data_IF_959029927320
#
_entry.id   IF_959029927320
#
_cell.length_a   1.000
_cell.length_b   1.000
_cell.length_c   1.000
_cell.angle_alpha   90.00
_cell.angle_beta   90.00
_cell.angle_gamma   90.00
#
_symmetry.space_group_name_H-M   'P 1'
#
loop_
_entity.id
_entity.type
_entity.pdbx_description
1 polymer ?
#
# COMPACT_ATOMS: atom_id res chain seq x y z
N UNK A 1 -84.88 -13.90 -21.09
CA UNK A 1 -84.14 -14.72 -19.91
C UNK A 1 -82.84 -14.57 -20.22
N UNK A 2 -81.75 -13.08 -19.97
CA UNK A 2 -80.80 -13.17 -19.87
C UNK A 2 -79.78 -13.57 -19.28
N UNK A 3 -78.82 -14.30 -19.31
CA UNK A 3 -77.59 -14.58 -18.48
C UNK A 3 -76.82 -13.34 -17.28
N UNK A 4 -76.78 -13.99 -16.19
CA UNK A 4 -76.00 -13.02 -15.40
C UNK A 4 -74.35 -13.15 -15.94
N UNK A 5 -73.71 -11.85 -15.76
CA UNK A 5 -72.45 -11.11 -15.83
C UNK A 5 -71.59 -11.44 -15.38
N UNK A 6 -70.83 -12.31 -14.97
CA UNK A 6 -69.68 -12.42 -13.85
C UNK A 6 -68.79 -10.93 -13.21
N UNK A 7 -68.25 -11.04 -12.06
CA UNK A 7 -68.30 -9.93 -11.28
C UNK A 7 -66.78 -9.46 -11.48
N UNK A 8 -66.31 -8.28 -11.96
CA UNK A 8 -65.64 -7.83 -12.25
C UNK A 8 -64.00 -7.53 -11.51
N UNK A 9 -64.40 -8.74 -10.42
CA UNK A 9 -63.20 -8.26 -9.25
C UNK A 9 -62.22 -9.62 -9.37
N UNK A 10 -61.52 -9.95 -10.58
CA UNK A 10 -60.52 -11.47 -10.58
C UNK A 10 -59.11 -10.79 -11.38
N UNK A 11 -59.24 -9.50 -11.66
CA UNK A 11 -58.11 -8.44 -12.51
C UNK A 11 -57.74 -7.56 -11.83
N UNK A 12 -57.62 -7.85 -10.71
CA UNK A 12 -57.21 -6.32 -9.34
C UNK A 12 -55.96 -7.57 -8.64
N UNK A 13 -55.95 -8.41 -9.18
CA UNK A 13 -55.39 -9.56 -8.27
C UNK A 13 -53.49 -10.39 -8.70
N UNK A 14 -53.75 -9.87 -10.12
CA UNK A 14 -52.35 -10.38 -10.24
C UNK A 14 -51.05 -8.98 -10.97
N UNK A 15 -51.51 -8.13 -10.19
CA UNK A 15 -50.25 -7.12 -10.21
C UNK A 15 -49.44 -6.51 -8.97
N UNK A 16 -49.31 -7.45 -7.66
CA UNK A 16 -49.01 -7.31 -6.56
C UNK A 16 -47.37 -7.99 -6.54
N UNK A 17 -47.26 -9.17 -6.84
CA UNK A 17 -46.06 -9.84 -7.31
C UNK A 17 -45.05 -9.41 -8.73
N UNK A 18 -44.34 -8.56 -7.93
CA UNK A 18 -42.82 -8.31 -8.59
C UNK A 18 -42.19 -7.63 -7.99
N UNK A 19 -41.51 -6.87 -7.24
CA UNK A 19 -40.37 -6.24 -7.14
C UNK A 19 -39.46 -6.32 -5.71
N UNK A 20 -39.75 -7.79 -5.36
CA UNK A 20 -38.64 -8.19 -4.14
C UNK A 20 -36.86 -7.67 -5.14
N UNK A 21 -36.71 -6.41 -5.71
CA UNK A 21 -35.07 -6.46 -5.78
C UNK A 21 -34.36 -6.90 -4.33
N UNK A 22 -33.83 -8.05 -4.34
CA UNK A 22 -32.58 -8.39 -3.80
C UNK A 22 -31.36 -7.89 -3.56
N UNK A 23 -31.19 -6.30 -3.05
CA UNK A 23 -29.82 -5.60 -3.17
C UNK A 23 -28.97 -6.60 -2.66
N UNK A 24 -28.59 -7.84 -3.21
CA UNK A 24 -26.89 -8.46 -2.88
C UNK A 24 -26.37 -7.46 -2.05
N UNK A 25 -25.73 -7.63 -0.76
CA UNK A 25 -24.67 -6.54 -0.18
C UNK A 25 -23.60 -6.93 -1.30
N UNK A 26 -23.45 -6.19 -1.60
CA UNK A 26 -21.91 -5.96 -2.17
C UNK A 26 -21.00 -5.82 -1.05
N UNK A 27 -20.42 -7.07 -1.11
CA UNK A 27 -19.27 -6.98 0.31
C UNK A 27 -18.17 -6.00 -0.38
N UNK A 28 -17.92 -4.81 0.46
CA UNK A 28 -17.00 -3.83 0.90
C UNK A 28 -15.93 -4.68 0.41
N UNK A 29 -14.75 -4.05 0.01
CA UNK A 29 -13.21 -4.25 -0.38
C UNK A 29 -12.63 -4.04 0.90
N UNK A 30 -12.12 -4.91 1.70
CA UNK A 30 -11.67 -5.24 3.26
C UNK A 30 -10.07 -4.95 3.29
N UNK A 31 -9.69 -4.57 4.37
CA UNK A 31 -8.06 -4.05 4.67
C UNK A 31 -7.53 -5.71 4.79
N UNK A 32 -8.47 -6.95 4.64
CA UNK A 32 -8.15 -8.30 4.83
C UNK A 32 -7.79 -8.48 3.27
N UNK A 33 -8.19 -8.60 2.61
CA UNK A 33 -8.27 -8.93 0.74
C UNK A 33 -7.64 -7.95 0.29
N UNK A 34 -7.37 -7.03 1.04
CA UNK A 34 -5.83 -6.12 0.43
C UNK A 34 -5.40 -6.36 0.98
N UNK A 35 -5.03 -7.22 2.08
CA UNK A 35 -3.46 -7.05 2.81
C UNK A 35 -3.30 -8.87 1.67
N UNK A 36 -4.07 -9.84 1.69
CA UNK A 36 -4.20 -11.22 1.35
C UNK A 36 -3.81 -10.41 -0.91
N UNK A 37 -4.27 -9.78 -1.12
CA UNK A 37 -3.57 -9.32 -2.54
C UNK A 37 -1.93 -8.90 -2.51
N UNK A 38 -2.13 -7.86 -2.00
CA UNK A 38 -0.14 -7.74 -1.86
C UNK A 38 0.61 -8.34 -1.32
N UNK A 39 0.44 -9.80 -0.72
CA UNK A 39 0.90 -10.60 0.27
C UNK A 39 0.93 -11.95 -1.05
N UNK A 40 -0.03 -12.20 -2.02
CA UNK A 40 -0.23 -12.89 -2.93
C UNK A 40 1.65 -13.04 -3.85
N UNK A 41 2.10 -12.30 -4.73
CA UNK A 41 3.04 -12.90 -5.39
C UNK A 41 4.06 -13.07 -4.21
N UNK A 42 5.07 -14.05 -4.49
CA UNK A 42 5.88 -14.12 -4.21
C UNK A 42 7.32 -13.58 -4.32
N UNK A 43 7.40 -12.50 -5.15
CA UNK A 43 8.02 -11.34 -5.69
C UNK A 43 7.57 -10.22 -6.32
N UNK A 44 8.06 -8.64 -5.94
CA UNK A 44 7.76 -7.48 -6.16
C UNK A 44 8.99 -6.82 -5.99
N UNK A 45 9.28 -6.33 -8.06
CA UNK A 45 10.43 -5.41 -8.04
C UNK A 45 10.02 -4.64 -9.10
N UNK A 46 10.59 -3.35 -8.85
CA UNK A 46 10.15 -2.19 -9.94
C UNK A 46 11.41 -0.59 -9.34
N UNK A 47 10.51 0.03 -9.91
CA UNK A 47 11.41 1.22 -9.94
C UNK A 47 10.53 2.37 -8.87
N UNK A 48 11.25 3.27 -8.46
CA UNK A 48 10.42 3.95 -7.50
C UNK A 48 11.16 5.25 -7.92
N UNK A 49 10.52 6.48 -7.53
CA UNK A 49 10.73 8.30 -7.44
C UNK A 49 10.03 9.07 -6.49
N UNK A 50 10.59 9.89 -5.71
CA UNK A 50 10.30 10.07 -4.69
C UNK A 50 10.41 11.87 -4.44
N UNK A 51 9.54 12.44 -4.56
CA UNK A 51 9.31 13.73 -4.27
C UNK A 51 9.38 14.30 -2.76
N UNK A 52 10.54 15.05 -2.13
CA UNK A 52 10.28 15.61 -1.31
C UNK A 52 9.78 17.09 -1.01
N UNK A 53 8.91 17.67 -0.75
CA UNK A 53 8.34 19.17 -0.67
C UNK A 53 8.60 19.29 1.05
N UNK A 54 10.04 20.18 1.23
CA UNK A 54 10.17 21.07 2.31
C UNK A 54 10.04 22.38 2.51
N UNK A 55 9.22 22.80 3.42
CA UNK A 55 8.87 23.89 3.96
C UNK A 55 9.35 25.20 3.35
N UNK A 56 10.79 24.65 3.78
CA UNK A 56 11.84 25.71 3.78
C UNK A 56 12.83 25.88 2.66
N UNK A 57 12.02 25.14 1.11
CA UNK A 57 12.61 25.10 -0.31
C UNK A 57 10.98 25.11 -1.50
N UNK A 58 11.66 25.88 -2.13
CA UNK A 58 10.46 26.12 -3.16
C UNK A 58 10.54 24.88 -4.32
N UNK A 59 11.40 24.14 -4.57
CA UNK A 59 11.87 22.64 -5.16
C UNK A 59 11.77 21.67 -4.63
N UNK A 60 11.01 21.27 -4.95
CA UNK A 60 11.22 19.95 -4.19
C UNK A 60 12.26 19.34 -4.50
N UNK A 61 12.51 17.68 -3.29
CA UNK A 61 14.27 17.39 -3.24
C UNK A 61 13.38 15.57 -4.16
N UNK A 62 14.38 15.59 -5.13
CA UNK A 62 13.89 14.33 -6.21
C UNK A 62 14.89 13.51 -5.57
N UNK A 63 14.54 11.85 -5.69
CA UNK A 63 15.07 10.48 -5.26
C UNK A 63 14.59 9.92 -6.48
N UNK A 64 15.59 8.64 -6.39
CA UNK A 64 14.80 7.84 -7.14
C UNK A 64 15.80 6.71 -7.55
N UNK A 65 14.86 5.62 -7.64
CA UNK A 65 16.33 3.75 -7.60
C UNK A 65 15.10 3.12 -8.01
N UNK A 66 15.93 2.05 -7.57
CA UNK A 66 14.99 0.53 -7.59
C UNK A 66 14.49 -0.18 -5.98
N UNK A 67 13.68 -1.07 -6.32
CA UNK A 67 13.52 -2.19 -5.14
C UNK A 67 13.14 -3.74 -5.59
N UNK A 68 13.78 -4.48 -4.66
CA UNK A 68 12.37 -5.80 -4.95
C UNK A 68 12.52 -6.01 -3.11
N UNK A 69 11.19 -6.86 -3.56
CA UNK A 69 10.71 -6.89 -2.20
C UNK A 69 9.84 -8.35 -2.29
N UNK A 70 10.32 -9.33 -1.66
CA UNK A 70 9.56 -10.52 -1.31
C UNK A 70 8.73 -10.38 0.66
N UNK A 71 7.38 -10.70 0.03
CA UNK A 71 6.31 -10.46 1.44
C UNK A 71 6.72 -11.45 2.68
N UNK A 72 6.62 -10.77 3.60
CA UNK A 72 7.04 -11.39 4.85
C UNK A 72 8.74 -12.12 4.93
N UNK A 73 9.59 -11.32 3.86
CA UNK A 73 11.22 -12.20 4.05
C UNK A 73 11.66 -11.11 4.38
N UNK A 74 11.87 -9.60 3.30
CA UNK A 74 12.56 -8.74 3.56
C UNK A 74 12.35 -7.81 1.87
N UNK A 75 12.97 -6.47 2.32
CA UNK A 75 13.34 -5.39 0.99
C UNK A 75 14.54 -5.21 0.34
N UNK A 76 15.34 -5.14 -0.27
CA UNK A 76 15.85 -5.02 -1.40
C UNK A 76 15.64 -3.19 -1.40
N UNK A 77 16.57 -2.17 -1.19
CA UNK A 77 16.18 -1.08 -1.91
C UNK A 77 17.46 -0.44 -2.39
N UNK A 78 17.31 0.29 -3.53
CA UNK A 78 18.89 0.66 -4.03
C UNK A 78 18.49 1.83 -4.46
N UNK A 79 18.96 3.25 -3.55
CA UNK A 79 18.59 4.60 -4.05
C UNK A 79 19.53 4.28 -5.23
N UNK A 80 19.53 5.11 -6.29
CA UNK A 80 20.57 5.38 -7.49
C UNK A 80 20.41 6.88 -7.82
N UNK A 81 19.86 7.76 -7.13
CA UNK A 81 19.57 9.15 -7.55
C UNK A 81 19.11 10.26 -6.56
N UNK A 82 19.92 11.12 -5.79
CA UNK A 82 21.47 11.60 -6.77
C UNK A 82 22.78 10.96 -6.26
N UNK A 83 22.54 9.93 -5.34
CA UNK A 83 23.88 9.38 -5.14
C UNK A 83 22.73 7.76 -4.55
N UNK A 84 24.33 7.05 -4.91
CA UNK A 84 24.32 5.27 -4.98
C UNK A 84 24.22 5.05 -3.99
N UNK A 85 23.61 4.36 -2.84
CA UNK A 85 22.78 3.66 -1.10
C UNK A 85 21.79 2.79 -1.61
N UNK A 86 22.46 1.45 -1.08
CA UNK A 86 21.63 0.23 -0.95
C UNK A 86 21.46 -0.27 0.53
N UNK A 87 20.33 -0.65 0.76
CA UNK A 87 19.71 -0.69 2.48
C UNK A 87 19.13 -1.85 1.73
N UNK A 88 18.98 -2.88 3.05
CA UNK A 88 18.10 -4.10 2.71
C UNK A 88 17.59 -4.45 4.40
N UNK A 89 15.93 -4.72 4.09
CA UNK A 89 15.60 -5.10 5.70
C UNK A 89 14.94 -6.07 5.21
N UNK A 90 15.53 -6.80 6.68
CA UNK A 90 15.07 -8.48 6.54
C UNK A 90 14.56 -8.30 8.55
N UNK A 91 14.45 -9.90 8.73
CA UNK A 91 13.85 -9.88 9.82
C UNK A 91 15.01 -9.86 11.44
N UNK A 92 16.69 -9.78 10.60
CA UNK A 92 17.72 -8.91 11.56
C UNK A 92 17.71 -7.57 11.64
N UNK A 93 16.59 -7.02 10.76
CA UNK A 93 17.09 -5.66 10.75
C UNK A 93 17.52 -4.99 10.11
N UNK A 94 18.03 -3.59 9.85
CA UNK A 94 18.37 -2.72 8.54
C UNK A 94 19.62 -2.72 8.47
N UNK A 95 20.18 -2.75 7.29
CA UNK A 95 21.48 -2.64 7.16
C UNK A 95 21.85 -2.09 5.95
N UNK A 96 22.50 -1.53 5.98
CA UNK A 96 23.13 -0.44 4.53
C UNK A 96 24.56 -1.09 4.12
N UNK A 97 24.68 -1.29 2.86
CA UNK A 97 26.18 -1.63 1.77
C UNK A 97 26.96 -0.52 2.54
N UNK A 98 28.28 -0.64 2.67
CA UNK A 98 29.44 -0.01 2.36
C UNK A 98 29.87 0.19 1.14
N UNK A 99 30.99 0.87 1.04
CA UNK A 99 32.28 1.19 -0.23
C UNK A 99 32.45 -0.33 -0.44
N UNK A 100 33.18 -1.09 0.50
CA UNK A 100 33.73 -2.55 0.53
C UNK A 100 32.38 -3.89 0.21
N UNK A 101 30.94 -3.03 0.17
CA UNK A 101 30.00 -4.30 -0.30
C UNK A 101 29.69 -5.18 0.58
N UNK A 102 29.76 -4.51 2.13
CA UNK A 102 29.64 -5.33 2.85
C UNK A 102 28.14 -4.83 3.40
N UNK A 103 27.24 -5.81 4.49
CA UNK A 103 26.45 -5.19 4.97
C UNK A 103 26.64 -4.88 6.29
N UNK A 104 26.39 -3.21 6.50
CA UNK A 104 26.44 -2.78 8.28
C UNK A 104 25.43 -2.88 8.55
N UNK A 105 24.87 -3.26 9.90
CA UNK A 105 23.67 -2.71 10.53
C UNK A 105 23.87 -0.92 10.82
N UNK A 106 22.67 -0.82 10.38
CA UNK A 106 22.13 0.51 10.14
C UNK A 106 21.14 1.11 11.55
N UNK A 107 21.82 1.90 12.04
CA UNK A 107 21.12 1.90 13.63
C UNK A 107 19.42 2.45 13.37
N UNK A 108 18.77 1.12 13.95
CA UNK A 108 17.24 1.10 13.64
C UNK A 108 16.75 2.06 14.62
N UNK A 109 17.12 3.48 14.65
CA UNK A 109 16.50 4.67 15.47
C UNK A 109 16.63 5.88 14.22
N UNK A 110 16.96 5.52 13.38
CA UNK A 110 17.06 6.71 11.74
C UNK A 110 15.80 6.92 11.40
N UNK A 111 15.68 8.31 11.39
CA UNK A 111 14.25 8.59 10.37
C UNK A 111 14.24 7.98 9.06
N UNK A 112 15.28 7.65 8.41
CA UNK A 112 15.27 6.79 7.15
C UNK A 112 14.90 5.10 7.33
N UNK A 113 15.49 4.44 8.73
CA UNK A 113 15.17 3.21 9.17
C UNK A 113 13.75 3.50 9.16
N UNK A 114 12.76 4.04 9.93
CA UNK A 114 11.51 3.95 10.43
C UNK A 114 10.90 3.99 8.86
N UNK A 115 11.30 5.01 8.10
CA UNK A 115 10.39 5.29 6.75
C UNK A 115 10.22 3.95 5.52
N UNK A 116 11.57 2.94 5.82
CA UNK A 116 11.61 2.16 4.93
C UNK A 116 10.96 0.84 5.48
N UNK A 117 11.09 0.66 7.09
CA UNK A 117 10.23 -0.50 7.80
C UNK A 117 8.74 -0.07 7.04
N UNK A 118 8.28 0.85 7.19
CA UNK A 118 6.96 1.63 7.12
C UNK A 118 6.82 1.38 5.32
N UNK A 119 7.52 1.49 4.31
CA UNK A 119 7.00 0.65 2.96
C UNK A 119 7.27 -0.36 2.79
N UNK A 120 7.96 -0.92 3.48
CA UNK A 120 8.28 -2.86 3.54
C UNK A 120 6.78 -3.02 4.07
N UNK A 121 6.31 -2.59 5.30
CA UNK A 121 4.65 -3.02 5.49
C UNK A 121 3.54 -2.29 4.68
N UNK A 122 4.01 -1.43 3.93
CA UNK A 122 2.91 -0.86 3.31
C UNK A 122 2.98 -1.73 1.69
N UNK A 123 4.11 -1.70 1.24
CA UNK A 123 4.14 -2.92 -0.12
C UNK A 123 4.02 -4.19 0.18
N UNK A 124 4.18 -4.46 0.93
CA UNK A 124 4.14 -6.25 1.48
C UNK A 124 2.92 -6.61 1.84
N UNK A 125 2.06 -5.54 2.38
CA UNK A 125 0.59 -6.09 2.76
C UNK A 125 0.58 -6.33 4.12
N UNK A 126 1.58 -5.81 5.06
CA UNK A 126 1.51 -5.92 6.78
C UNK A 126 0.33 -5.23 7.04
N UNK A 127 -0.83 -5.11 7.04
CA UNK A 127 -1.73 -4.65 7.42
C UNK A 127 -1.87 -4.77 9.07
N UNK A 128 -1.41 -5.67 9.50
CA UNK A 128 -1.73 -6.18 11.19
C UNK A 128 -0.33 -5.02 11.64
N UNK A 129 0.79 -4.90 11.09
CA UNK A 129 2.12 -4.35 11.34
C UNK A 129 1.37 -2.44 11.59
N UNK A 130 1.10 -2.12 10.63
CA UNK A 130 0.02 -0.65 10.19
C UNK A 130 -0.87 -0.55 11.53
N UNK A 131 -2.09 -1.63 12.05
CA UNK A 131 -2.32 -1.55 12.41
C UNK A 131 -2.10 -1.29 14.18
N UNK A 132 -0.74 -1.26 14.32
CA UNK A 132 -0.46 -1.19 15.83
C UNK A 132 -0.14 0.35 15.94
N UNK A 133 -0.15 1.48 14.99
CA UNK A 133 0.65 2.64 14.98
C UNK A 133 -0.30 3.73 14.08
N UNK A 134 -1.30 3.02 13.51
CA UNK A 134 -2.23 3.59 12.47
C UNK A 134 -3.91 3.38 12.76
N UNK A 135 -4.50 3.85 12.48
CA UNK A 135 -6.42 3.61 11.95
C UNK A 135 -6.11 3.36 10.83
N UNK A 136 -6.53 2.87 10.27
CA UNK A 136 -6.65 2.24 8.44
C UNK A 136 -8.10 2.29 7.93
N UNK A 137 -7.94 3.41 7.07
CA UNK A 137 -9.51 3.31 6.25
C UNK A 137 -9.55 3.18 5.05
N UNK A 138 -9.82 1.94 4.36
CA UNK A 138 -10.11 1.31 3.03
C UNK A 138 -10.73 1.90 2.27
N UNK A 139 -10.80 2.18 1.24
CA UNK A 139 -11.80 2.58 0.22
C UNK A 139 -11.60 2.42 -1.13
N UNK A 140 -12.80 2.08 -2.20
CA UNK A 140 -12.41 1.45 -3.73
C UNK A 140 -12.79 0.41 -3.82
N UNK A 141 -11.94 -0.33 -4.61
CA UNK A 141 -12.13 -2.05 -4.69
C UNK A 141 -10.70 -2.61 -5.50
N UNK A 142 -10.64 -4.10 -5.42
CA UNK A 142 -9.41 -4.51 -5.56
C UNK A 142 -8.68 -3.76 -6.85
N UNK A 143 -9.30 -3.34 -7.69
CA UNK A 143 -8.35 -2.33 -9.45
C UNK A 143 -7.91 -0.97 -8.75
N UNK A 144 -8.76 -0.31 -7.68
CA UNK A 144 -8.53 1.28 -7.86
C UNK A 144 -8.75 1.07 -5.99
N UNK A 145 -7.57 1.20 -5.30
CA UNK A 145 -8.23 1.52 -4.20
C UNK A 145 -7.02 2.77 -3.21
N UNK A 146 -7.92 2.89 -2.17
CA UNK A 146 -6.91 4.20 -1.60
C UNK A 146 -6.91 3.30 -0.04
N UNK A 147 -5.64 3.45 0.66
CA UNK A 147 -6.01 2.95 1.82
C UNK A 147 -5.07 4.20 3.07
N UNK A 148 -6.34 4.98 3.62
CA UNK A 148 -5.86 6.20 4.24
C UNK A 148 -5.08 5.89 5.64
N UNK A 149 -3.92 6.08 6.55
CA UNK A 149 -3.36 6.08 7.74
C UNK A 149 -3.28 7.08 8.63
N UNK A 150 -4.24 6.97 9.60
CA UNK A 150 -4.67 8.23 10.37
C UNK A 150 -3.43 7.54 11.99
N UNK A 151 -2.57 8.32 12.12
CA UNK A 151 -1.75 7.91 13.00
C UNK A 151 -2.46 7.68 15.11
N UNK A 152 -2.34 6.58 15.37
CA UNK A 152 -2.54 6.55 16.91
C UNK A 152 -2.05 6.36 17.97
N UNK A 153 -0.62 6.24 17.61
CA UNK A 153 0.57 6.28 19.01
C UNK A 153 0.89 7.83 18.67
N UNK A 154 1.40 8.09 20.11
CA UNK A 154 2.19 9.49 20.27
C UNK A 154 3.09 9.53 19.74
N UNK A 155 4.00 8.44 19.36
CA UNK A 155 5.33 8.76 18.32
C UNK A 155 4.82 8.78 16.91
N UNK A 156 4.17 8.32 16.20
CA UNK A 156 3.20 8.34 15.02
C UNK A 156 2.72 9.74 14.90
N UNK A 157 1.99 10.44 16.17
CA UNK A 157 1.41 11.23 16.25
C UNK A 157 2.42 12.73 16.23
N UNK A 158 3.65 12.51 16.09
CA UNK A 158 4.76 13.37 16.32
C UNK A 158 5.34 13.66 14.84
N UNK A 159 5.07 12.83 14.01
CA UNK A 159 5.98 12.53 12.95
C UNK A 159 5.13 12.97 11.82
N UNK A 160 4.09 12.16 11.21
CA UNK A 160 2.71 12.40 10.52
C UNK A 160 1.60 13.13 11.33
N UNK A 161 0.55 13.82 9.88
CA UNK A 161 -0.92 14.22 10.41
C UNK A 161 -1.23 12.88 9.95
N UNK A 162 -0.71 12.22 8.29
CA UNK A 162 -1.40 11.73 7.62
C UNK A 162 -0.95 10.43 6.57
N UNK A 163 -1.07 9.50 6.10
CA UNK A 163 -0.55 9.08 5.09
C UNK A 163 -1.41 8.19 4.17
N UNK A 164 -1.39 8.51 2.97
CA UNK A 164 -2.34 7.95 1.93
C UNK A 164 -1.41 6.77 1.08
N UNK A 165 -2.13 6.10 0.68
CA UNK A 165 -1.34 5.11 -0.02
C UNK A 165 -2.42 4.49 -0.86
N UNK A 166 -2.16 4.59 -2.58
CA UNK A 166 -3.32 4.07 -3.72
C UNK A 166 -2.57 3.12 -4.54
N UNK A 167 -2.88 2.21 -4.97
CA UNK A 167 -2.73 1.48 -6.05
C UNK A 167 -4.19 0.54 -6.85
N UNK A 168 -3.42 -0.66 -8.06
CA UNK A 168 -4.64 -1.38 -7.97
C UNK A 168 -4.13 -2.48 -7.28
N UNK A 169 -3.58 -4.10 -8.42
CA UNK A 169 -3.09 -4.86 -7.91
C UNK A 169 -2.05 -4.73 -7.35
N UNK A 170 -1.20 -3.88 -7.54
CA UNK A 170 -0.03 -3.58 -6.29
C UNK A 170 0.30 -2.08 -5.78
N UNK A 171 0.92 -1.93 -4.85
CA UNK A 171 1.14 -0.34 -4.71
C UNK A 171 1.37 0.33 -5.64
N UNK A 172 0.73 1.92 -5.60
CA UNK A 172 1.56 2.64 -7.05
C UNK A 172 2.27 3.85 -6.29
N UNK A 173 1.65 4.30 -5.39
CA UNK A 173 1.63 5.73 -5.07
C UNK A 173 1.51 5.46 -3.48
N UNK A 174 2.39 6.37 -2.88
CA UNK A 174 2.29 6.46 -1.16
C UNK A 174 2.38 8.40 -0.88
N UNK A 175 1.84 8.78 0.01
CA UNK A 175 2.08 10.27 0.36
C UNK A 175 1.93 10.05 1.65
N UNK A 176 2.92 10.86 2.18
CA UNK A 176 3.84 11.09 3.54
C UNK A 176 3.14 12.70 3.91
N UNK A 177 2.08 13.06 4.86
CA UNK A 177 1.74 14.21 5.30
C UNK A 177 3.13 14.33 6.60
N UNK A 178 3.60 15.27 6.89
CA UNK A 178 4.32 15.61 7.71
C UNK A 178 3.83 16.49 8.74
N UNK A 179 4.15 15.96 10.53
CA UNK A 179 3.55 17.02 11.20
C UNK A 179 4.13 18.66 10.88
N UNK A 180 5.58 19.03 10.33
CA UNK A 180 6.34 19.62 10.24
C UNK A 180 5.97 20.58 9.02
N UNK A 181 5.27 19.66 8.62
CA UNK A 181 4.65 20.62 6.80
C UNK A 181 5.50 20.51 5.78
N UNK A 182 6.25 18.86 6.15
CA UNK A 182 6.69 19.01 4.98
C UNK A 182 5.71 17.77 4.32
N UNK A 183 5.74 17.35 3.41
CA UNK A 183 5.11 16.73 2.44
C UNK A 183 6.07 15.60 1.07
N UNK A 184 5.98 13.62 1.53
CA UNK A 184 6.81 13.15 0.42
C UNK A 184 5.74 12.62 0.05
N UNK A 185 5.94 12.35 -1.71
CA UNK A 185 5.50 11.55 -2.96
C UNK A 185 6.04 10.47 -3.44
N UNK A 186 6.25 9.16 -3.44
CA UNK A 186 6.44 8.43 -3.75
C UNK A 186 5.47 7.87 -4.75
N UNK A 187 6.33 7.69 -5.86
CA UNK A 187 5.63 6.74 -7.22
C UNK A 187 6.35 5.07 -7.40
N UNK A 188 5.96 4.18 -7.46
CA UNK A 188 6.43 2.90 -7.92
C UNK A 188 6.06 3.29 -9.75
N UNK A 189 6.46 2.54 -10.05
CA UNK A 189 6.52 2.20 -11.48
C UNK A 189 7.08 0.72 -12.38
N UNK A 190 6.96 0.68 -13.18
CA UNK A 190 7.91 -0.76 -14.19
C UNK A 190 7.01 -1.83 -12.91
N UNK A 191 6.54 -2.10 -12.09
CA UNK A 191 5.90 -2.98 -11.42
C UNK A 191 6.30 -4.59 -11.91
N UNK A 192 6.48 -5.59 -11.38
CA UNK A 192 7.17 -6.62 -11.50
C UNK A 192 6.87 -7.57 -10.82
N UNK A 193 6.40 -9.19 -11.09
CA UNK A 193 5.76 -9.96 -9.87
C UNK A 193 6.48 -11.24 -10.55
N UNK A 194 6.91 -12.08 -9.63
CA UNK A 194 7.44 -12.83 -9.84
C UNK A 194 8.06 -13.17 -11.03
N UNK A 195 8.93 -12.47 -11.30
CA UNK A 195 10.07 -12.37 -11.73
C UNK A 195 11.24 -12.67 -11.38
N UNK A 196 12.28 -13.13 -11.81
CA UNK A 196 13.88 -13.61 -11.12
C UNK A 196 14.19 -12.00 -11.35
N UNK A 197 14.98 -12.13 -9.72
CA UNK A 197 15.73 -10.74 -8.98
C UNK A 197 16.90 -11.10 -9.60
N UNK A 198 17.08 -9.35 -9.32
CA UNK A 198 18.58 -9.06 -9.86
C UNK A 198 19.88 -9.82 -8.79
N UNK A 199 21.19 -10.06 -9.61
CA UNK A 199 22.05 -10.65 -8.18
C UNK A 199 22.15 -9.82 -6.86
N UNK A 200 22.03 -8.49 -7.07
CA UNK A 200 22.53 -7.92 -6.17
C UNK A 200 21.15 -7.89 -5.04
N UNK A 201 20.15 -8.17 -5.54
CA UNK A 201 18.49 -8.28 -4.77
C UNK A 201 18.61 -9.50 -3.93
N UNK A 202 18.82 -10.45 -4.81
CA UNK A 202 19.00 -11.78 -4.50
C UNK A 202 20.32 -12.08 -3.38
N UNK A 203 21.15 -11.55 -3.37
CA UNK A 203 22.32 -11.17 -1.88
C UNK A 203 21.44 -10.49 -1.20
N UNK A 204 20.86 -9.53 -1.08
CA UNK A 204 20.65 -8.80 -0.44
C UNK A 204 19.67 -9.42 0.33
N UNK A 205 18.88 -10.03 -0.01
CA UNK A 205 17.66 -10.89 0.27
C UNK A 205 18.03 -12.76 0.80
N UNK A 206 19.48 -12.90 0.75
CA UNK A 206 19.73 -14.12 1.07
C UNK A 206 19.36 -15.53 0.26
N UNK A 207 19.58 -15.03 -0.99
CA UNK A 207 19.21 -15.94 -2.10
C UNK A 207 20.56 -16.53 -2.60
#
# INVERSE_FOLDING_TARGET
>A
PTPPTPPDNMKKLLISLLLSLTTLPTLAFSTAELAAQLQAPQSVQGGFTQQRFLRSMDKPVQTGGRFALRPGHGLFWHLQKPFDMKLRVRRDGISRQDAQGQWRANGSQTAQAAQVKLFMAVLGGDTAELQRHFDLALSGDARQWQLTLTPKTAVMRQVFNKIVISGGQLVQKVELDEKQGDRTVMQFNQLQTNRPLSPAARQALGE
#
